data_IF_364035300613
#
_entry.id   IF_364035300613
#
_cell.length_a   1.000
_cell.length_b   1.000
_cell.length_c   1.000
_cell.angle_alpha   90.00
_cell.angle_beta   90.00
_cell.angle_gamma   90.00
#
_symmetry.space_group_name_H-M   'P 1'
#
loop_
_entity.id
_entity.type
_entity.pdbx_description
1 polymer ?
#
# COMPACT_ATOMS: atom_id res chain seq x y z
N UNK A 1 -22.85 6.94 -24.30
CA UNK A 1 -22.37 7.26 -23.32
C UNK A 1 -21.29 6.06 -22.91
N UNK A 2 -20.18 6.67 -22.95
CA UNK A 2 -18.77 6.25 -22.70
C UNK A 2 -18.62 5.07 -21.80
N UNK A 3 -17.79 4.14 -21.88
CA UNK A 3 -17.97 3.13 -20.96
C UNK A 3 -17.29 3.78 -19.65
N UNK A 4 -15.84 4.47 -19.49
CA UNK A 4 -15.80 5.56 -18.83
C UNK A 4 -16.94 6.41 -17.61
N UNK A 5 -17.67 6.82 -18.80
CA UNK A 5 -18.46 8.27 -17.90
C UNK A 5 -19.07 7.30 -17.21
N UNK A 6 -19.43 5.71 -17.24
CA UNK A 6 -20.95 4.99 -17.03
C UNK A 6 -20.21 4.58 -15.53
N UNK A 7 -18.49 3.98 -15.77
CA UNK A 7 -17.89 3.53 -14.49
C UNK A 7 -18.05 4.72 -13.72
N UNK A 8 -17.09 5.90 -14.19
CA UNK A 8 -17.50 7.34 -13.07
C UNK A 8 -18.91 7.61 -12.47
N UNK A 9 -19.62 7.62 -13.27
CA UNK A 9 -21.08 7.65 -12.47
C UNK A 9 -21.69 7.01 -11.14
N UNK A 10 -21.16 5.20 -11.64
CA UNK A 10 -21.74 4.44 -10.93
C UNK A 10 -20.84 4.68 -9.57
N UNK A 11 -19.78 5.02 -9.67
CA UNK A 11 -19.05 5.42 -8.53
C UNK A 11 -19.11 6.52 -7.48
N UNK A 12 -19.36 7.44 -8.46
CA UNK A 12 -20.40 8.74 -7.77
C UNK A 12 -21.52 8.57 -7.41
N UNK A 13 -22.40 6.90 -7.67
CA UNK A 13 -23.71 6.92 -7.09
C UNK A 13 -23.64 6.28 -6.09
N UNK A 14 -22.84 5.50 -5.54
CA UNK A 14 -22.61 4.82 -4.53
C UNK A 14 -21.99 5.02 -3.06
N UNK A 15 -21.65 6.49 -3.47
CA UNK A 15 -21.22 6.75 -1.87
C UNK A 15 -21.90 8.56 -2.26
N UNK A 16 -22.29 9.00 -1.05
CA UNK A 16 -22.60 10.40 -0.88
C UNK A 16 -21.60 11.12 -0.76
N UNK A 17 -21.88 12.23 -1.96
CA UNK A 17 -21.09 13.67 -1.25
C UNK A 17 -20.82 13.65 0.33
N UNK A 18 -21.65 13.98 1.05
CA UNK A 18 -21.42 14.06 2.52
C UNK A 18 -20.28 13.00 3.03
N UNK A 19 -20.64 12.03 2.94
CA UNK A 19 -19.54 11.01 3.55
C UNK A 19 -18.57 11.37 2.59
N UNK A 20 -18.18 11.61 1.90
CA UNK A 20 -17.03 11.83 0.85
C UNK A 20 -16.06 12.93 1.30
N UNK A 21 -16.67 13.71 2.34
CA UNK A 21 -16.32 14.94 2.44
C UNK A 21 -15.87 15.26 4.24
N UNK A 22 -16.16 13.71 4.91
CA UNK A 22 -15.09 13.50 5.84
C UNK A 22 -14.26 12.96 5.51
N UNK A 23 -14.14 11.56 4.61
CA UNK A 23 -13.06 11.28 4.81
C UNK A 23 -11.83 12.52 4.03
N UNK A 24 -10.59 12.61 3.54
CA UNK A 24 -9.43 13.16 3.28
C UNK A 24 -9.38 12.52 2.07
N UNK A 25 -10.47 12.50 0.77
CA UNK A 25 -10.64 11.48 -0.25
C UNK A 25 -10.21 12.25 -1.52
N UNK A 26 -8.96 11.63 -2.49
CA UNK A 26 -8.36 12.24 -3.65
C UNK A 26 -8.47 11.16 -4.59
N UNK A 27 -9.37 11.60 -5.49
CA UNK A 27 -9.43 11.01 -6.81
C UNK A 27 -8.79 11.52 -7.57
N UNK A 28 -7.98 10.32 -8.49
CA UNK A 28 -7.22 10.62 -9.30
C UNK A 28 -6.93 9.85 -10.79
N UNK A 29 -6.97 10.34 -11.75
CA UNK A 29 -7.44 10.08 -13.29
C UNK A 29 -5.64 8.85 -13.64
N UNK A 30 -6.02 7.76 -13.99
CA UNK A 30 -5.12 7.08 -14.17
C UNK A 30 -4.01 7.42 -15.40
N UNK A 31 -4.76 8.35 -16.42
CA UNK A 31 -4.32 9.21 -17.67
C UNK A 31 -3.54 10.41 -16.98
N UNK A 32 -3.35 10.52 -16.04
CA UNK A 32 -2.98 11.92 -15.66
C UNK A 32 -1.28 11.75 -15.41
N UNK A 33 -1.16 10.61 -15.29
CA UNK A 33 0.39 10.11 -14.37
C UNK A 33 0.79 9.13 -15.34
N UNK A 34 0.19 8.18 -15.74
CA UNK A 34 0.35 6.83 -16.50
C UNK A 34 1.10 7.08 -18.02
N UNK A 35 1.04 8.14 -18.65
CA UNK A 35 1.74 8.52 -19.63
C UNK A 35 2.60 9.03 -19.65
N UNK A 36 2.78 9.44 -18.62
CA UNK A 36 4.38 9.99 -18.77
C UNK A 36 5.87 9.30 -18.42
N UNK A 37 6.62 9.98 -19.03
CA UNK A 37 8.18 8.98 -19.38
C UNK A 37 8.41 8.75 -18.03
N UNK A 38 8.30 8.86 -17.46
CA UNK A 38 8.77 8.15 -15.67
C UNK A 38 8.60 7.25 -15.44
N UNK A 39 7.11 7.05 -15.79
CA UNK A 39 6.08 5.83 -15.87
C UNK A 39 6.37 5.18 -16.35
N UNK A 40 6.21 5.26 -17.77
CA UNK A 40 7.10 4.41 -18.80
C UNK A 40 8.18 3.60 -18.21
N UNK A 41 8.87 4.53 -18.03
CA UNK A 41 10.57 3.59 -17.75
C UNK A 41 10.66 3.09 -16.20
N UNK A 42 9.71 3.56 -15.74
CA UNK A 42 10.19 2.47 -14.33
C UNK A 42 9.46 1.13 -14.82
N UNK A 43 8.09 0.82 -15.60
CA UNK A 43 7.26 -0.15 -16.43
C UNK A 43 8.68 -0.90 -17.12
N UNK A 44 9.11 -0.50 -17.57
CA UNK A 44 9.93 -1.11 -18.53
C UNK A 44 11.14 -1.69 -18.02
N UNK A 45 11.64 -1.29 -16.34
CA UNK A 45 12.52 -1.45 -15.53
C UNK A 45 12.12 -2.47 -15.12
N UNK A 46 10.87 -2.62 -14.50
CA UNK A 46 10.20 -3.61 -13.79
C UNK A 46 9.78 -5.21 -14.38
N UNK A 47 10.01 -4.98 -15.87
CA UNK A 47 9.55 -5.84 -16.88
C UNK A 47 11.13 -6.90 -17.07
N UNK A 48 12.15 -5.88 -16.83
CA UNK A 48 13.24 -6.65 -16.90
C UNK A 48 13.55 -7.29 -16.13
N UNK A 49 13.18 -6.91 -14.39
CA UNK A 49 13.25 -7.72 -13.59
C UNK A 49 12.87 -9.14 -13.06
N UNK A 50 11.41 -9.16 -13.78
CA UNK A 50 10.54 -10.04 -12.80
C UNK A 50 10.41 -11.11 -14.17
N UNK A 51 10.93 -12.60 -13.42
CA UNK A 51 10.73 -13.37 -14.18
C UNK A 51 9.23 -14.22 -13.69
N UNK A 52 9.07 -13.34 -12.31
CA UNK A 52 7.66 -13.77 -12.19
C UNK A 52 6.59 -13.67 -12.28
N UNK A 53 6.63 -12.35 -13.28
CA UNK A 53 4.98 -12.28 -13.47
C UNK A 53 4.28 -13.38 -14.19
N UNK A 54 4.54 -13.98 -14.76
CA UNK A 54 3.72 -15.36 -15.29
C UNK A 54 3.27 -15.77 -14.02
N UNK A 55 3.58 -16.38 -12.64
CA UNK A 55 3.04 -16.90 -11.31
C UNK A 55 1.96 -15.67 -11.06
N UNK A 56 1.81 -14.38 -11.52
CA UNK A 56 1.28 -13.65 -10.94
C UNK A 56 -0.07 -13.22 -12.03
N UNK A 57 0.02 -14.21 -13.18
CA UNK A 57 -0.88 -14.27 -14.67
C UNK A 57 -1.66 -15.10 -14.19
N UNK A 58 -1.52 -16.72 -13.33
CA UNK A 58 -2.22 -17.23 -13.19
C UNK A 58 -3.39 -17.14 -12.28
N UNK A 59 -3.71 -16.30 -11.79
CA UNK A 59 -4.80 -16.03 -10.85
C UNK A 59 -5.43 -15.14 -11.62
N UNK A 60 -5.33 -13.78 -12.29
CA UNK A 60 -5.95 -12.87 -13.09
C UNK A 60 -6.83 -13.17 -14.25
N UNK A 61 -5.59 -14.13 -15.01
CA UNK A 61 -6.26 -15.03 -16.67
C UNK A 61 -6.33 -16.09 -15.97
N UNK A 62 -7.61 -16.03 -16.13
CA UNK A 62 -8.34 -17.75 -15.99
C UNK A 62 -8.06 -18.41 -16.79
N UNK A 63 -7.19 -18.99 -16.90
CA UNK A 63 -7.08 -20.07 -18.07
C UNK A 63 -7.06 -19.66 -19.55
N UNK A 64 -6.12 -18.91 -19.61
CA UNK A 64 -5.71 -18.00 -21.45
C UNK A 64 -4.96 -19.01 -21.32
N UNK A 65 -4.96 -20.05 -22.75
CA UNK A 65 -4.27 -20.98 -23.21
C UNK A 65 -2.83 -19.81 -23.85
N UNK A 66 -3.29 -18.33 -24.42
CA UNK A 66 -2.58 -17.53 -25.15
C UNK A 66 -2.69 -15.95 -24.49
N UNK A 67 -2.34 -15.95 -23.76
CA UNK A 67 -2.78 -14.37 -22.65
C UNK A 67 -2.59 -13.28 -23.97
N UNK A 68 -3.06 -12.22 -23.73
CA UNK A 68 -2.35 -11.22 -24.41
C UNK A 68 -1.70 -10.52 -23.64
N UNK A 69 -0.52 -9.70 -24.64
CA UNK A 69 0.60 -9.07 -24.04
C UNK A 69 0.20 -8.01 -22.96
N UNK A 70 -1.03 -7.17 -22.94
CA UNK A 70 -1.61 -6.51 -22.34
C UNK A 70 -2.28 -6.93 -20.59
N UNK A 71 -2.06 -8.27 -20.85
CA UNK A 71 -2.70 -8.95 -19.48
C UNK A 71 -1.05 -9.44 -18.66
N UNK A 72 -0.17 -9.18 -19.43
CA UNK A 72 1.27 -9.37 -18.48
C UNK A 72 1.91 -8.11 -18.34
N UNK A 73 1.40 -6.64 -19.35
CA UNK A 73 1.72 -4.95 -18.63
C UNK A 73 0.75 -4.60 -17.61
N UNK A 74 -0.43 -5.50 -17.67
CA UNK A 74 -1.56 -4.50 -16.20
C UNK A 74 -0.77 -4.85 -14.99
N UNK A 75 -0.81 -6.34 -14.47
CA UNK A 75 -0.23 -5.90 -12.96
C UNK A 75 1.19 -5.20 -13.09
N UNK A 76 2.59 -5.23 -13.78
CA UNK A 76 3.21 -4.53 -13.98
C UNK A 76 2.94 -2.70 -13.90
N UNK A 77 1.94 -2.37 -14.36
CA UNK A 77 1.38 -0.86 -14.21
C UNK A 77 0.95 -0.62 -13.09
N UNK A 78 0.05 -1.60 -12.59
CA UNK A 78 -0.94 -1.71 -11.28
C UNK A 78 0.39 -1.50 -10.00
N UNK A 79 1.56 -2.38 -10.12
CA UNK A 79 3.04 -2.33 -8.83
C UNK A 79 3.73 -1.03 -9.55
N UNK A 80 3.52 -0.17 -10.65
CA UNK A 80 4.40 0.86 -10.74
C UNK A 80 3.49 2.12 -9.92
N UNK A 81 1.66 2.00 -10.07
CA UNK A 81 0.81 2.96 -9.63
C UNK A 81 0.87 2.90 -8.09
N UNK A 82 1.22 2.39 -7.47
CA UNK A 82 1.27 1.90 -5.92
C UNK A 82 2.47 2.62 -5.50
N UNK A 83 3.83 2.37 -6.49
CA UNK A 83 5.02 3.49 -6.08
C UNK A 83 4.59 5.01 -6.34
N UNK A 84 3.89 5.49 -7.79
CA UNK A 84 3.83 6.29 -8.10
C UNK A 84 3.15 7.05 -7.50
N UNK A 85 1.82 6.69 -6.87
CA UNK A 85 0.46 7.72 -6.38
C UNK A 85 1.10 7.88 -4.46
N UNK A 86 2.82 7.39 -4.39
CA UNK A 86 3.35 6.89 -2.95
C UNK A 86 2.12 6.66 -1.96
N UNK A 87 1.46 5.45 -2.78
CA UNK A 87 0.34 5.01 -1.18
C UNK A 87 1.04 3.78 -0.25
N UNK A 88 0.72 4.39 1.14
CA UNK A 88 1.84 3.68 1.81
C UNK A 88 0.66 2.42 2.26
N UNK A 89 -0.53 2.20 1.96
CA UNK A 89 -1.34 1.07 1.87
C UNK A 89 -2.12 0.57 0.65
N UNK A 90 -2.21 -0.18 0.15
CA UNK A 90 -2.61 -0.85 -0.76
C UNK A 90 -3.55 -1.80 -0.60
N UNK A 91 -4.72 -1.28 -0.48
CA UNK A 91 -6.67 -1.90 -0.03
C UNK A 91 -7.12 -2.60 -1.60
N UNK A 92 -7.32 -3.59 -1.46
CA UNK A 92 -7.77 -4.40 -2.87
C UNK A 92 -8.00 -5.97 -2.46
N UNK A 93 -9.16 -6.86 -3.08
CA UNK A 93 -9.60 -7.83 -2.68
C UNK A 93 -8.50 -8.71 -3.26
N UNK A 94 -8.83 -10.30 -2.49
CA UNK A 94 -7.82 -10.78 -2.26
C UNK A 94 -7.39 -11.76 -3.38
N UNK A 95 -8.24 -11.59 -4.96
CA UNK A 95 -7.85 -11.10 -6.34
C UNK A 95 -6.90 -10.89 -6.53
N UNK A 96 -6.44 -9.28 -5.29
CA UNK A 96 -5.35 -8.69 -5.90
C UNK A 96 -3.80 -8.78 -5.19
N UNK A 97 -3.79 -10.12 -4.18
CA UNK A 97 -3.03 -9.87 -3.51
C UNK A 97 -1.63 -10.30 -4.16
N UNK A 98 -1.82 -11.24 -5.26
CA UNK A 98 -0.55 -11.67 -6.04
C UNK A 98 0.16 -10.16 -6.90
N UNK A 99 -0.60 -9.12 -7.07
CA UNK A 99 0.01 -8.14 -7.46
C UNK A 99 0.94 -7.03 -6.17
N UNK A 100 -0.07 -6.88 -4.91
CA UNK A 100 0.52 -6.37 -4.06
C UNK A 100 1.54 -6.79 -3.14
N UNK A 101 1.96 -8.28 -3.82
CA UNK A 101 3.28 -9.12 -3.18
C UNK A 101 3.98 -9.06 -4.62
N UNK A 102 3.63 -8.92 -5.82
CA UNK A 102 4.78 -8.88 -6.98
C UNK A 102 5.29 -7.02 -6.50
N UNK A 103 4.58 -6.06 -6.51
CA UNK A 103 4.84 -4.82 -5.98
C UNK A 103 5.67 -4.67 -4.89
N UNK A 104 5.61 -5.43 -3.62
CA UNK A 104 6.27 -5.41 -2.59
C UNK A 104 7.76 -6.08 -3.17
N UNK A 105 7.84 -7.50 -3.92
CA UNK A 105 9.46 -7.86 -4.23
C UNK A 105 9.97 -7.16 -5.35
N UNK A 106 9.49 -6.56 -6.34
CA UNK A 106 9.95 -5.71 -7.64
C UNK A 106 10.04 -4.13 -7.62
N UNK A 107 9.50 -3.59 -6.37
CA UNK A 107 9.69 -1.97 -6.43
C UNK A 107 11.06 -1.61 -5.59
N UNK A 108 11.39 -2.43 -5.02
CA UNK A 108 12.92 -2.34 -4.10
C UNK A 108 13.91 -2.38 -4.77
N UNK A 109 14.05 -2.94 -6.24
CA UNK A 109 14.85 -3.00 -7.01
C UNK A 109 15.21 -2.00 -8.19
N UNK A 110 13.97 -1.10 -8.27
CA UNK A 110 14.07 -0.11 -8.89
C UNK A 110 14.26 1.68 -8.53
N UNK A 111 14.36 1.16 -6.58
CA UNK A 111 14.99 2.25 -6.03
C UNK A 111 13.59 3.09 -5.38
N UNK A 112 12.43 2.17 -4.92
CA UNK A 112 11.14 2.40 -4.42
C UNK A 112 11.97 1.27 -3.30
N UNK A 113 12.30 2.38 -2.27
CA UNK A 113 12.38 1.67 -0.82
C UNK A 113 11.15 1.79 -0.26
N UNK A 114 10.10 1.20 -0.38
CA UNK A 114 9.00 0.90 0.48
C UNK A 114 9.45 -0.22 1.42
N UNK A 115 9.38 -0.15 2.68
CA UNK A 115 9.22 -0.73 3.50
C UNK A 115 7.29 -0.05 4.62
N UNK A 116 6.45 -0.83 4.06
CA UNK A 116 4.88 -0.24 4.07
C UNK A 116 5.01 -0.16 5.82
N UNK A 117 5.40 -0.98 6.53
CA UNK A 117 5.52 -0.77 8.04
C UNK A 117 6.39 0.65 8.17
N UNK A 118 7.48 1.08 7.75
CA UNK A 118 8.39 2.13 8.34
C UNK A 118 7.77 3.09 7.65
N UNK A 119 6.57 3.23 6.49
CA UNK A 119 5.72 4.39 5.92
C UNK A 119 4.39 4.94 6.45
N UNK A 120 3.87 3.56 7.68
CA UNK A 120 2.94 3.57 8.43
C UNK A 120 3.35 4.74 9.67
N UNK A 121 4.90 4.49 9.86
CA UNK A 121 5.21 5.17 11.20
C UNK A 121 5.26 6.22 10.80
N UNK A 122 5.87 6.57 9.99
CA UNK A 122 6.43 7.83 9.13
C UNK A 122 4.88 8.95 9.24
N UNK A 123 4.07 8.56 8.32
CA UNK A 123 2.64 9.01 7.82
C UNK A 123 1.37 8.86 8.83
N UNK A 124 1.14 8.06 9.66
CA UNK A 124 0.20 7.28 10.39
C UNK A 124 0.19 7.44 11.80
N UNK A 125 1.75 6.38 11.99
CA UNK A 125 1.69 6.70 13.45
C UNK A 125 2.48 8.14 14.31
N UNK A 126 3.62 8.34 13.70
CA UNK A 126 4.19 9.56 14.34
C UNK A 126 3.37 10.93 14.14
N UNK A 127 2.43 11.38 13.17
CA UNK A 127 1.89 12.26 13.29
C UNK A 127 0.70 12.25 14.23
N UNK A 128 0.14 11.04 14.72
CA UNK A 128 -1.10 11.34 15.47
C UNK A 128 -0.64 11.07 17.27
N UNK A 129 0.64 10.34 17.34
CA UNK A 129 1.14 9.94 18.52
C UNK A 129 2.06 10.98 18.88
N UNK A 130 2.55 11.89 17.79
CA UNK A 130 4.13 12.67 18.55
C UNK A 130 4.93 11.77 18.68
N UNK A 131 5.13 10.84 19.43
CA UNK A 131 5.85 9.69 19.76
C UNK A 131 5.96 8.10 19.24
N UNK A 132 7.06 8.16 18.84
CA UNK A 132 7.47 6.80 18.75
C UNK A 132 7.61 5.55 19.65
N UNK A 133 7.32 4.46 19.78
CA UNK A 133 7.27 3.41 20.60
C UNK A 133 7.12 2.31 19.69
N UNK A 134 8.28 1.26 19.56
CA UNK A 134 8.10 0.04 19.38
C UNK A 134 8.26 -1.15 21.08
N UNK A 135 6.94 -1.86 21.00
CA UNK A 135 6.91 -2.89 22.11
C UNK A 135 7.65 -4.14 21.61
N UNK A 136 8.67 -4.22 22.47
CA UNK A 136 9.43 -5.78 22.66
C UNK A 136 9.53 -6.15 23.92
N UNK A 137 9.91 -7.55 24.08
CA UNK A 137 9.47 -8.25 25.16
C UNK A 137 11.18 -7.83 25.44
N UNK A 138 11.27 -7.79 27.08
CA UNK A 138 12.16 -7.50 27.48
C UNK A 138 13.71 -8.46 27.53
N UNK A 139 13.18 -9.99 27.09
CA UNK A 139 14.10 -10.91 26.26
C UNK A 139 15.07 -10.76 25.29
N UNK A 140 14.40 -9.76 24.03
CA UNK A 140 15.09 -8.70 23.68
C UNK A 140 15.48 -7.25 23.31
N UNK A 141 15.21 -6.99 24.53
CA UNK A 141 15.63 -5.64 25.14
C UNK A 141 14.76 -4.97 25.46
N UNK A 142 13.45 -4.92 25.45
CA UNK A 142 12.78 -3.59 26.28
C UNK A 142 11.93 -2.98 25.38
N UNK A 143 11.56 -2.04 25.87
CA UNK A 143 10.60 -1.11 24.53
C UNK A 143 11.49 -0.35 24.03
N UNK A 144 11.64 0.45 23.14
CA UNK A 144 12.52 1.53 22.65
C UNK A 144 11.25 2.64 22.03
N UNK A 145 11.78 3.98 22.55
CA UNK A 145 11.48 5.16 22.39
C UNK A 145 11.82 5.49 21.20
N UNK A 146 11.72 6.33 20.48
CA UNK A 146 11.94 7.36 19.33
C UNK A 146 11.13 8.39 19.45
N UNK A 147 11.95 9.74 19.43
CA UNK A 147 11.91 11.12 18.71
C UNK A 147 11.18 11.45 18.29
N UNK A 148 11.91 10.71 16.86
CA UNK A 148 11.34 11.20 14.87
C UNK A 148 11.47 9.67 14.73
N UNK A 149 10.68 9.61 13.38
CA UNK A 149 11.05 8.65 12.22
C UNK A 149 12.59 8.43 11.75
N UNK A 150 13.08 9.81 11.62
CA UNK A 150 14.42 9.44 11.15
C UNK A 150 15.48 8.67 12.24
N UNK A 151 15.10 8.86 12.98
CA UNK A 151 16.25 7.71 14.53
C UNK A 151 15.62 6.14 14.24
N UNK A 152 14.51 5.98 14.32
CA UNK A 152 13.58 4.51 13.64
C UNK A 152 14.08 4.10 12.75
N UNK A 153 14.23 4.52 11.36
CA UNK A 153 14.54 4.84 10.08
C UNK A 153 16.03 3.93 10.33
N UNK A 154 16.98 4.74 10.99
CA UNK A 154 18.32 4.43 10.82
C UNK A 154 18.73 3.28 11.87
N UNK A 155 17.98 2.73 12.97
CA UNK A 155 18.20 2.15 13.78
C UNK A 155 17.49 0.43 13.01
N UNK A 156 16.21 0.91 11.79
CA UNK A 156 16.05 -0.58 11.24
C UNK A 156 17.08 -0.69 10.20
N UNK A 157 17.60 0.66 9.37
CA UNK A 157 18.70 0.09 8.88
C UNK A 157 19.81 -0.61 9.11
N UNK A 158 20.22 0.08 10.29
CA UNK A 158 21.62 -0.65 10.85
C UNK A 158 20.98 -2.28 11.57
N UNK A 159 19.65 -2.68 11.08
CA UNK A 159 18.86 -3.89 11.80
C UNK A 159 19.38 -4.34 13.09
N UNK A 160 18.98 -3.47 14.38
CA UNK A 160 19.00 -3.10 15.62
C UNK A 160 17.63 -3.57 15.83
N UNK A 161 16.55 -3.64 15.03
CA UNK A 161 15.40 -3.81 15.39
C UNK A 161 15.13 -4.99 14.22
N UNK A 162 14.35 -5.68 15.16
CA UNK A 162 13.75 -6.80 14.34
C UNK A 162 12.00 -6.15 13.17
N UNK A 163 12.41 -7.31 12.51
CA UNK A 163 10.90 -6.92 11.61
C UNK A 163 9.60 -6.97 11.82
N UNK A 164 10.07 -8.28 12.78
CA UNK A 164 8.66 -8.89 13.55
C UNK A 164 8.03 -7.55 14.38
N UNK A 165 9.01 -7.06 15.52
CA UNK A 165 8.51 -5.94 16.52
C UNK A 165 7.98 -4.63 15.60
N UNK A 166 8.66 -4.66 14.71
CA UNK A 166 8.47 -3.29 13.99
C UNK A 166 6.77 -3.67 13.47
N UNK A 167 6.59 -5.12 12.71
CA UNK A 167 5.75 -5.02 12.29
C UNK A 167 4.16 -5.48 13.89
N UNK A 168 4.76 -5.77 14.80
CA UNK A 168 3.75 -5.78 15.75
C UNK A 168 2.86 -4.82 15.97
N UNK A 169 4.69 -3.90 16.92
CA UNK A 169 4.29 -2.75 17.05
C UNK A 169 3.11 -1.29 16.40
N UNK A 170 3.53 -1.62 14.86
CA UNK A 170 2.50 -1.25 13.79
C UNK A 170 1.11 -1.39 13.70
N UNK A 171 0.94 -2.58 14.02
CA UNK A 171 -0.50 -3.31 14.01
C UNK A 171 -1.00 -2.80 15.82
N UNK A 172 -0.61 -2.64 16.67
CA UNK A 172 -0.99 -2.32 17.84
C UNK A 172 -1.78 -0.82 17.93
N UNK A 173 -0.46 -0.09 17.26
CA UNK A 173 -0.71 1.43 16.98
C UNK A 173 -2.12 1.85 16.28
N UNK A 174 -1.95 1.13 14.84
CA UNK A 174 -3.37 1.06 14.09
C UNK A 174 -4.52 0.73 14.49
N UNK A 175 -4.47 -0.49 15.51
CA UNK A 175 -5.68 -1.26 16.08
C UNK A 175 -5.99 -0.25 17.27
N UNK A 176 -5.47 0.68 18.04
CA UNK A 176 -5.48 1.88 18.60
C UNK A 176 -6.25 3.37 18.19
N UNK A 177 -5.56 3.35 16.71
CA UNK A 177 -6.37 4.87 15.95
C UNK A 177 -7.20 3.68 15.20
N UNK A 178 -7.39 2.83 14.68
CA UNK A 178 -9.16 2.32 14.61
C UNK A 178 -10.34 2.20 15.80
N UNK A 179 -9.57 2.14 16.88
CA UNK A 179 -10.58 2.00 18.12
C UNK A 179 -11.70 2.27 18.29
N UNK A 180 -12.11 4.02 18.15
CA UNK A 180 -12.67 4.61 18.54
C UNK A 180 -13.91 4.75 17.31
N UNK A 181 -13.13 3.97 15.59
CA UNK A 181 -14.42 3.88 15.02
C UNK A 181 -15.38 2.26 14.89
N UNK A 182 -14.21 1.69 15.61
CA UNK A 182 -14.82 -0.12 15.90
C UNK A 182 -15.80 0.13 16.72
N UNK A 183 -15.57 1.06 18.15
CA UNK A 183 -16.91 1.51 19.12
C UNK A 183 -18.58 1.64 18.60
N UNK A 184 -17.85 2.95 17.27
CA UNK A 184 -19.28 3.45 17.20
C UNK A 184 -20.00 2.70 16.39
N UNK A 185 -19.26 1.84 15.41
CA UNK A 185 -20.05 0.70 14.47
C UNK A 185 -20.26 -0.54 15.20
N UNK A 186 -20.04 -0.71 16.09
CA UNK A 186 -21.11 -1.62 17.16
C UNK A 186 -22.05 -0.92 17.72
N UNK A 187 -21.93 0.37 18.29
CA UNK A 187 -22.98 0.93 18.84
C UNK A 187 -24.29 0.48 17.88
N UNK A 188 -23.85 1.38 16.90
CA UNK A 188 -25.23 1.60 15.47
C UNK A 188 -25.32 0.13 15.14
N UNK A 189 -25.33 -0.81 15.80
CA UNK A 189 -25.78 -2.44 15.21
C UNK A 189 -26.77 -3.20 16.13
N UNK A 190 -26.73 -2.28 17.47
CA UNK A 190 -28.02 -2.38 18.43
C UNK A 190 -29.09 -1.69 17.79
#
# INVERSE_FOLDING_TARGET
>A
MDRFELVKRNTEELVSEEEIREICTRYVSGTEFQLGSEYTLNMLKLSRTTTRARRSMDEVSRDAENPYVSQMIYPLMQAVDIAMLKVDVAVGGIDQRKIHMLARDTLPSIGFKNNPILELFKYHIEPRYGKLIIERPEKFGGDIKYENYTALENDFAEKKIHPQDLKTSAAEHLINIFKPVRETMKETTQ
#
